data_IF_163506367648
#
_entry.id   IF_163506367648
#
_cell.length_a   1.000
_cell.length_b   1.000
_cell.length_c   1.000
_cell.angle_alpha   90.00
_cell.angle_beta   90.00
_cell.angle_gamma   90.00
#
_symmetry.space_group_name_H-M   'P 1'
#
loop_
_entity.id
_entity.type
_entity.pdbx_description
1 polymer ?
#
# COMPACT_ATOMS: atom_id res chain seq x y z
N UNK A 1 13.10 -14.43 -6.69
CA UNK A 1 11.87 -13.14 -6.46
C UNK A 1 11.79 -13.73 -4.87
N UNK A 2 11.54 -13.34 -3.87
CA UNK A 2 10.94 -14.07 -2.81
C UNK A 2 9.40 -13.78 -2.91
N UNK A 3 8.50 -14.72 -2.56
CA UNK A 3 7.30 -14.48 -2.69
C UNK A 3 6.65 -14.00 -1.41
N UNK A 4 5.85 -13.04 -1.72
CA UNK A 4 5.00 -12.22 -0.26
C UNK A 4 4.10 -12.34 -0.23
N UNK A 5 2.82 -12.36 1.32
CA UNK A 5 1.52 -12.15 1.51
C UNK A 5 1.57 -10.76 1.75
N UNK A 6 0.60 -10.18 1.31
CA UNK A 6 -0.08 -8.58 1.17
C UNK A 6 -0.95 -8.54 2.22
N UNK A 7 -0.87 -7.53 3.07
CA UNK A 7 -2.08 -7.11 3.86
C UNK A 7 -3.15 -6.62 3.14
N UNK A 8 -4.46 -6.31 3.75
CA UNK A 8 -5.50 -5.17 3.24
C UNK A 8 -4.48 -4.18 3.10
N UNK A 9 -4.79 -3.56 1.94
CA UNK A 9 -4.39 -2.26 1.48
C UNK A 9 -5.15 -1.23 1.79
N UNK A 10 -4.29 -0.02 2.30
CA UNK A 10 -4.39 0.85 2.60
C UNK A 10 -4.89 1.95 2.35
N UNK A 11 -5.43 3.31 1.82
CA UNK A 11 -5.31 4.74 0.92
C UNK A 11 -4.23 5.58 1.15
N UNK A 12 -3.29 5.86 0.51
CA UNK A 12 -2.22 6.56 0.28
C UNK A 12 -2.66 7.99 0.33
N UNK A 13 -1.97 8.97 0.70
CA UNK A 13 -2.05 10.28 0.90
C UNK A 13 -1.07 10.93 0.69
N UNK A 14 -0.58 12.16 0.29
CA UNK A 14 0.33 12.79 0.41
C UNK A 14 0.60 13.33 2.10
N UNK A 15 1.74 13.89 2.83
CA UNK A 15 1.78 13.83 4.07
C UNK A 15 1.12 15.50 4.38
N UNK A 16 0.67 16.24 3.55
CA UNK A 16 -0.05 17.36 3.68
C UNK A 16 -1.38 17.54 3.53
N UNK A 17 -1.71 15.90 3.16
CA UNK A 17 -3.50 15.86 3.00
C UNK A 17 -4.12 16.33 4.37
N UNK A 18 -5.07 17.27 4.14
CA UNK A 18 -5.87 17.77 5.46
C UNK A 18 -7.14 16.35 5.54
N UNK A 19 -7.00 15.43 4.58
CA UNK A 19 -7.85 14.15 5.21
C UNK A 19 -6.96 13.02 5.46
N UNK A 20 -5.97 13.15 5.51
CA UNK A 20 -4.55 12.11 5.99
C UNK A 20 -5.12 12.39 7.75
N UNK A 21 -5.39 10.52 7.89
CA UNK A 21 -5.15 10.52 9.62
C UNK A 21 -3.72 10.43 9.76
N UNK A 22 -3.09 11.12 11.31
CA UNK A 22 -2.12 11.11 12.15
C UNK A 22 -1.21 9.42 11.37
N UNK A 23 -0.27 9.28 10.42
CA UNK A 23 0.00 8.44 10.35
C UNK A 23 1.49 8.08 10.48
N UNK A 24 2.29 7.14 10.31
CA UNK A 24 3.37 6.82 10.70
C UNK A 24 4.30 7.18 9.84
N UNK A 25 4.34 6.86 8.61
CA UNK A 25 4.80 5.97 7.61
C UNK A 25 5.06 7.52 6.64
N UNK A 26 6.06 7.90 6.32
CA UNK A 26 5.92 9.30 5.49
C UNK A 26 7.08 8.09 4.60
N UNK A 27 6.60 7.54 3.29
CA UNK A 27 7.52 7.13 2.24
C UNK A 27 7.33 8.40 0.99
N UNK A 28 8.71 8.20 0.16
CA UNK A 28 8.86 8.91 -1.28
C UNK A 28 7.84 8.19 -2.28
N UNK A 29 6.95 9.96 -2.58
CA UNK A 29 5.93 8.89 -4.01
C UNK A 29 6.30 8.38 -4.98
N UNK A 30 7.05 8.39 -5.48
CA UNK A 30 7.89 7.09 -6.47
C UNK A 30 7.75 5.48 -5.53
N UNK A 31 8.10 5.82 -4.75
CA UNK A 31 7.67 3.94 -3.87
C UNK A 31 5.84 3.58 -4.03
N UNK A 32 4.81 4.33 -4.48
CA UNK A 32 4.30 3.94 -5.13
C UNK A 32 3.79 3.09 -6.31
N UNK A 33 5.07 2.78 -6.96
CA UNK A 33 5.47 2.02 -8.23
C UNK A 33 5.51 0.33 -7.52
N UNK A 34 4.36 -0.03 -8.28
CA UNK A 34 4.42 -1.39 -7.57
C UNK A 34 3.56 -1.59 -5.64
N UNK A 35 3.16 -0.58 -5.51
CA UNK A 35 2.33 -0.57 -4.19
C UNK A 35 0.75 -0.98 -4.75
N UNK A 36 0.06 -2.30 -4.16
CA UNK A 36 -1.05 -2.68 -4.69
C UNK A 36 -2.07 -1.90 -3.62
N UNK A 37 -1.98 -0.82 -2.63
CA UNK A 37 -2.67 0.66 -2.26
C UNK A 37 -3.12 1.40 -2.89
N UNK A 38 -4.47 2.01 -2.15
CA UNK A 38 -5.32 2.82 -3.19
C UNK A 38 -5.09 4.22 -3.31
N UNK A 39 -4.51 4.57 -4.10
CA UNK A 39 -4.19 6.34 -4.14
C UNK A 39 -4.78 7.28 -3.27
N UNK A 40 -5.65 8.27 -2.43
CA UNK A 40 -6.23 9.09 -2.16
C UNK A 40 -6.03 10.16 -3.84
N UNK A 41 -7.29 10.90 -3.69
CA UNK A 41 -7.69 12.13 -4.41
C UNK A 41 -6.24 12.74 -4.89
N UNK A 42 -5.75 13.70 -3.26
CA UNK A 42 -4.51 14.08 -3.23
C UNK A 42 -3.56 13.60 -3.85
N UNK A 43 -3.15 12.55 -3.95
CA UNK A 43 -1.71 11.64 -4.71
C UNK A 43 -2.26 11.77 -6.37
N UNK A 44 -1.82 12.68 -6.86
CA UNK A 44 -2.13 12.96 -8.46
C UNK A 44 -0.29 13.25 -8.98
N UNK A 45 -0.46 13.50 -9.90
CA UNK A 45 0.93 13.48 -10.88
C UNK A 45 1.86 14.69 -10.76
N UNK A 46 1.86 15.58 -9.98
CA UNK A 46 2.02 16.31 -10.17
C UNK A 46 3.21 16.52 -8.56
N UNK A 47 2.20 15.52 -7.47
CA UNK A 47 2.52 14.92 -6.47
C UNK A 47 3.78 14.07 -6.15
N UNK A 48 3.69 13.03 -7.66
CA UNK A 48 4.39 11.83 -7.50
C UNK A 48 5.32 12.42 -8.43
N UNK A 49 5.50 13.81 -9.49
CA UNK A 49 6.79 14.17 -9.87
C UNK A 49 7.54 15.14 -8.85
N UNK A 50 6.85 15.93 -8.40
CA UNK A 50 7.58 16.39 -6.84
C UNK A 50 7.91 15.40 -5.72
N UNK A 51 7.73 14.25 -6.00
CA UNK A 51 8.51 12.70 -4.98
C UNK A 51 7.88 13.39 -3.63
N UNK A 52 6.91 13.63 -3.33
CA UNK A 52 5.89 14.36 -2.21
C UNK A 52 6.57 13.05 -1.04
N UNK A 53 6.00 13.14 -0.24
CA UNK A 53 6.19 12.68 1.30
C UNK A 53 4.86 11.92 1.41
N UNK A 54 4.70 11.09 1.26
CA UNK A 54 3.19 10.35 1.54
C UNK A 54 3.24 9.75 2.82
N UNK A 55 1.83 9.47 3.52
CA UNK A 55 0.97 8.60 4.40
C UNK A 55 0.30 7.66 4.04
N UNK A 56 0.69 5.91 4.66
CA UNK A 56 -0.81 5.42 4.69
C UNK A 56 -1.44 5.16 5.31
N UNK A 57 -2.93 5.60 5.29
CA UNK A 57 -3.87 5.56 6.25
C UNK A 57 -4.89 3.56 6.36
N UNK A 58 -4.74 2.66 7.60
CA UNK A 58 -4.75 1.60 7.31
C UNK A 58 -6.68 1.74 7.15
N UNK A 59 -7.15 1.04 6.10
CA UNK A 59 -8.63 0.68 6.50
C UNK A 59 -8.91 -0.24 7.02
N UNK A 60 -10.12 -0.30 7.82
CA UNK A 60 -10.43 -1.45 8.34
C UNK A 60 -11.93 -1.71 7.51
N UNK A 61 -11.26 -3.14 6.89
CA UNK A 61 -12.29 -3.85 6.03
C UNK A 61 -13.64 -4.58 6.52
N UNK A 62 -14.67 -4.16 6.93
CA UNK A 62 -15.45 -5.25 7.04
C UNK A 62 -15.32 -6.72 6.63
N UNK A 63 -15.59 -7.60 7.34
CA UNK A 63 -15.78 -8.93 6.92
C UNK A 63 -16.35 -9.13 5.35
N UNK A 64 -15.81 -9.71 4.34
CA UNK A 64 -16.22 -10.08 3.22
C UNK A 64 -15.85 -11.07 2.19
N UNK A 65 -16.28 -12.11 1.70
CA UNK A 65 -15.95 -12.95 1.16
C UNK A 65 -14.91 -13.10 0.12
N UNK A 66 -13.91 -13.85 0.12
CA UNK A 66 -12.90 -14.11 -1.25
C UNK A 66 -13.61 -13.64 -2.82
N UNK A 67 -13.05 -12.82 -3.23
CA UNK A 67 -13.08 -12.69 -4.53
C UNK A 67 -11.95 -12.59 -5.36
N UNK A 68 -11.35 -13.23 -6.00
CA UNK A 68 -10.05 -12.94 -7.07
C UNK A 68 -9.88 -11.58 -7.67
N UNK A 69 -8.80 -10.95 -7.85
CA UNK A 69 -8.73 -9.50 -8.34
C UNK A 69 -8.00 -9.64 -9.54
N UNK A 70 -8.17 -9.00 -10.45
CA UNK A 70 -7.25 -8.80 -11.58
C UNK A 70 -6.27 -7.69 -11.23
N UNK A 71 -5.79 -7.69 -10.23
CA UNK A 71 -4.43 -7.48 -9.96
C UNK A 71 -3.38 -8.73 -8.84
N UNK A 72 -2.38 -8.79 -10.25
CA UNK A 72 -1.38 -9.66 -9.62
C UNK A 72 0.18 -9.34 -9.30
N UNK A 73 0.26 -8.67 -8.48
CA UNK A 73 1.41 -8.82 -7.92
C UNK A 73 2.92 -9.79 -8.51
N UNK A 74 3.81 -9.39 -9.01
CA UNK A 74 4.38 -11.17 -9.50
C UNK A 74 5.28 -10.96 -8.57
N UNK A 75 5.46 -10.89 -7.53
CA UNK A 75 6.21 -11.71 -5.92
C UNK A 75 4.95 -11.93 -5.33
N UNK A 76 3.78 -11.78 -5.57
CA UNK A 76 2.11 -12.57 -4.43
C UNK A 76 2.39 -13.95 -4.33
N UNK A 77 2.45 -14.56 -3.00
CA UNK A 77 2.27 -15.90 -3.17
C UNK A 77 1.05 -16.61 -3.28
N UNK A 78 0.02 -15.48 -3.16
CA UNK A 78 -1.32 -15.76 -3.73
C UNK A 78 -1.86 -14.86 -4.98
N UNK A 79 -3.02 -15.03 -5.32
CA UNK A 79 -3.80 -13.71 -5.83
C UNK A 79 -4.36 -12.63 -4.59
N UNK A 80 -4.40 -11.52 -4.79
CA UNK A 80 -5.11 -10.99 -3.91
C UNK A 80 -6.48 -11.33 -4.34
N UNK A 81 -7.46 -10.25 -2.79
CA UNK A 81 -8.52 -9.98 -3.10
C UNK A 81 -9.42 -8.64 -3.58
N UNK A 82 -10.48 -8.59 -4.34
CA UNK A 82 -10.87 -7.65 -5.32
C UNK A 82 -11.20 -6.94 -3.85
N UNK A 83 -11.63 -6.71 -3.02
CA UNK A 83 -12.23 -5.96 -1.96
C UNK A 83 -11.23 -5.52 -1.32
N UNK A 84 -10.55 -6.32 -0.79
CA UNK A 84 -9.02 -5.65 0.08
C UNK A 84 -8.11 -5.79 -0.01
N UNK A 85 -7.95 -6.14 -1.49
CA UNK A 85 -6.50 -6.38 -2.18
C UNK A 85 -5.15 -6.80 -1.31
N UNK A 86 -5.90 -7.55 -0.39
CA UNK A 86 -4.59 -8.25 0.26
C UNK A 86 -4.75 -9.61 -0.31
N UNK A 87 -3.72 -10.68 0.54
CA UNK A 87 -3.86 -12.08 -0.13
C UNK A 87 -4.64 -12.56 1.15
N UNK A 88 -5.91 -13.49 1.03
CA UNK A 88 -6.56 -13.45 1.87
C UNK A 88 -5.77 -14.76 2.92
N UNK A 89 -5.96 -14.78 4.37
CA UNK A 89 -5.48 -15.64 5.23
C UNK A 89 -3.98 -15.38 5.93
N UNK A 90 -3.82 -13.88 5.60
CA UNK A 90 -2.55 -13.14 6.39
C UNK A 90 -3.60 -12.60 7.73
N UNK A 91 -2.55 -12.61 8.66
CA UNK A 91 -3.18 -12.20 9.76
C UNK A 91 -2.50 -10.66 9.54
N UNK A 92 -3.94 -9.44 9.87
CA UNK A 92 -3.22 -8.28 9.60
C UNK A 92 -2.24 -7.69 10.54
N UNK A 93 -2.10 -8.41 11.76
CA UNK A 93 -1.20 -7.65 12.95
C UNK A 93 -0.01 -8.53 12.69
N UNK A 94 0.17 -8.84 11.88
CA UNK A 94 1.62 -10.05 11.27
C UNK A 94 2.01 -9.04 10.17
N UNK A 95 1.42 -8.27 9.52
CA UNK A 95 2.26 -7.23 8.69
C UNK A 95 2.93 -6.07 9.26
N UNK A 96 4.37 -6.23 8.69
CA UNK A 96 5.53 -5.41 9.33
C UNK A 96 5.29 -4.91 7.52
N UNK A 97 4.68 -3.32 7.67
CA UNK A 97 5.28 -2.89 6.30
C UNK A 97 6.73 -3.17 6.08
N UNK A 98 7.06 -3.50 4.70
CA UNK A 98 8.22 -3.77 4.19
C UNK A 98 8.79 -1.77 4.17
N UNK A 99 9.97 -1.88 5.44
CA UNK A 99 10.48 -0.60 5.11
C UNK A 99 10.80 -0.51 4.04
N UNK A 100 11.00 0.37 3.36
CA UNK A 100 11.78 0.24 1.85
C UNK A 100 13.16 0.49 2.48
N UNK A 101 13.91 -0.77 1.74
CA UNK A 101 15.16 -0.75 1.50
C UNK A 101 15.44 0.31 1.48
N UNK A 102 16.09 1.33 1.82
CA UNK A 102 16.70 2.24 1.83
C UNK A 102 17.55 2.09 0.51
N UNK A 103 17.43 2.45 -0.57
CA UNK A 103 19.24 2.28 -1.68
C UNK A 103 19.59 3.27 -0.74
N UNK A 104 20.64 2.87 0.11
CA UNK A 104 22.02 3.73 0.69
C UNK A 104 22.49 3.71 -0.92
N UNK A 105 22.65 5.05 -1.08
CA UNK A 105 23.27 5.82 -2.19
C UNK A 105 25.37 5.51 -1.75
N UNK A 106 25.62 4.58 -2.75
CA UNK A 106 27.18 4.39 -2.08
C UNK A 106 27.97 5.49 -2.49
#
# INVERSE_FOLDING_TARGET
MERHEYPPAGVVHTADCEDAPPGLLTLPAQALRGSHDRPHRCVNSAAVAANRPLVIERVAYEPHPYEESTIHPVDATKPLCRTCRGTHGVDPAAYRPQQPTLLLPR
#
